data_IF_320014585969
#
_entry.id   IF_320014585969
#
_cell.length_a   1.000
_cell.length_b   1.000
_cell.length_c   1.000
_cell.angle_alpha   90.00
_cell.angle_beta   90.00
_cell.angle_gamma   90.00
#
_symmetry.space_group_name_H-M   'P 1'
#
loop_
_entity.id
_entity.type
_entity.pdbx_description
1 polymer ?
#
# COMPACT_ATOMS: atom_id res chain seq x y z
N UNK A 1 13.87 -1.69 8.04
CA UNK A 1 13.01 -0.70 8.61
C UNK A 1 12.19 -1.04 7.69
N UNK A 2 11.75 -0.42 6.84
CA UNK A 2 10.18 -1.08 5.71
C UNK A 2 9.03 -2.20 6.23
N UNK A 3 9.57 -2.94 7.04
CA UNK A 3 9.22 -4.38 7.31
C UNK A 3 8.53 -3.78 8.85
N UNK A 4 9.42 -2.94 9.34
CA UNK A 4 9.08 -2.78 10.71
C UNK A 4 7.85 -1.65 11.02
N UNK A 5 8.40 -0.63 9.89
CA UNK A 5 7.06 0.13 10.09
C UNK A 5 5.87 0.12 9.49
N UNK A 6 5.61 -1.17 8.47
CA UNK A 6 4.68 -1.30 7.80
C UNK A 6 3.77 -2.38 9.03
N UNK A 7 4.18 -3.55 9.34
CA UNK A 7 3.82 -4.12 10.69
C UNK A 7 3.08 -3.21 11.77
N UNK A 8 4.04 -1.92 12.47
CA UNK A 8 3.57 -1.15 13.68
C UNK A 8 2.07 -0.36 12.98
N UNK A 9 2.25 -0.29 11.70
CA UNK A 9 1.18 0.72 11.37
C UNK A 9 -0.28 -0.71 11.00
N UNK A 10 -0.02 -1.96 10.61
CA UNK A 10 -1.02 -2.63 10.65
C UNK A 10 -1.84 -2.89 11.49
N UNK A 11 -0.67 -3.27 13.10
CA UNK A 11 -1.17 -3.74 14.20
C UNK A 11 -2.73 -2.18 15.10
N UNK A 12 -1.59 -0.51 14.36
CA UNK A 12 -2.24 0.17 15.12
C UNK A 12 -3.44 0.70 14.69
N UNK A 13 -3.70 -0.28 13.14
CA UNK A 13 -4.77 0.46 12.34
C UNK A 13 -6.00 -1.05 13.03
N UNK A 14 -5.58 -1.85 13.00
CA UNK A 14 -6.25 -3.10 13.86
C UNK A 14 -6.84 -2.67 15.02
N UNK A 15 -6.20 -2.13 15.90
CA UNK A 15 -6.03 -1.29 17.15
C UNK A 15 -7.22 -0.50 17.15
N UNK A 16 -7.05 0.87 16.55
CA UNK A 16 -7.68 1.53 16.75
C UNK A 16 -8.23 2.19 15.53
N UNK A 17 -8.17 1.74 13.95
CA UNK A 17 -8.84 2.68 13.13
C UNK A 17 -10.03 2.00 12.85
N UNK A 18 -10.18 0.88 13.38
CA UNK A 18 -12.01 0.33 13.33
C UNK A 18 -12.88 0.79 14.05
N UNK A 19 -12.89 1.37 15.10
CA UNK A 19 -14.12 2.55 15.35
C UNK A 19 -13.77 3.92 15.21
N UNK A 20 -13.23 4.65 14.05
CA UNK A 20 -13.24 6.34 14.03
C UNK A 20 -13.37 6.35 12.46
N UNK A 21 -12.59 5.35 11.80
CA UNK A 21 -12.84 6.05 10.24
C UNK A 21 -14.07 4.88 9.54
N UNK A 22 -14.44 5.81 8.72
CA UNK A 22 -15.58 4.73 7.69
C UNK A 22 -14.91 3.21 7.51
N UNK A 23 -16.07 2.12 7.26
CA UNK A 23 -14.79 0.90 7.32
C UNK A 23 -14.18 0.36 5.46
N UNK A 24 -14.75 1.41 4.73
CA UNK A 24 -13.59 1.45 3.44
C UNK A 24 -12.82 3.20 3.12
N UNK A 25 -12.90 3.69 4.18
CA UNK A 25 -11.44 4.53 3.87
C UNK A 25 -10.11 4.25 5.10
N UNK A 26 -9.48 4.42 4.10
CA UNK A 26 -8.25 3.66 4.21
C UNK A 26 -6.73 4.53 3.73
N UNK A 27 -6.02 4.44 4.17
CA UNK A 27 -4.66 5.18 4.25
C UNK A 27 -3.22 3.86 3.58
N UNK A 28 -3.38 3.84 2.89
CA UNK A 28 -2.90 2.58 2.43
C UNK A 28 -1.34 2.23 2.29
N UNK A 29 -0.70 2.33 3.72
CA UNK A 29 1.01 2.89 3.44
C UNK A 29 1.75 1.43 3.09
N UNK A 30 1.37 0.25 3.05
CA UNK A 30 1.58 -0.68 2.23
C UNK A 30 1.82 -0.36 0.54
N UNK A 31 1.37 -0.05 0.56
CA UNK A 31 1.01 0.41 -1.77
C UNK A 31 1.99 1.44 -1.27
N UNK A 32 2.07 2.45 -0.76
CA UNK A 32 3.39 3.16 -0.48
C UNK A 32 4.32 3.18 -0.59
N UNK A 33 4.71 2.19 0.74
CA UNK A 33 6.18 1.30 0.84
C UNK A 33 6.70 0.39 -0.42
N UNK A 34 5.90 -0.16 -0.83
CA UNK A 34 6.07 -1.10 -1.56
C UNK A 34 6.50 -0.46 -3.21
N UNK A 35 6.05 0.61 -3.50
CA UNK A 35 6.27 1.42 -4.56
C UNK A 35 7.43 2.33 -3.98
N UNK A 36 7.91 2.40 -3.07
CA UNK A 36 9.25 3.07 -2.83
C UNK A 36 10.46 1.86 -3.11
N UNK A 37 10.17 0.68 -2.52
CA UNK A 37 10.78 -0.68 -2.84
C UNK A 37 10.81 -1.04 -3.98
N UNK A 38 10.14 -0.86 -4.83
CA UNK A 38 10.14 -0.97 -6.22
C UNK A 38 11.55 -0.18 -6.74
N UNK A 39 11.39 0.99 -6.41
CA UNK A 39 12.25 2.21 -7.10
C UNK A 39 13.87 1.96 -6.44
N UNK A 40 14.04 2.26 -4.76
CA UNK A 40 15.30 1.37 -4.01
C UNK A 40 15.82 0.10 -4.32
N UNK A 41 14.88 -1.11 -4.03
CA UNK A 41 15.49 -2.14 -3.98
C UNK A 41 15.28 -2.88 -5.67
N UNK A 42 14.25 -2.07 -6.24
CA UNK A 42 13.51 -3.40 -7.16
C UNK A 42 12.45 -4.21 -6.96
N UNK A 43 12.35 -5.03 -8.46
CA UNK A 43 11.04 -5.57 -8.57
C UNK A 43 10.82 -6.62 -7.15
N UNK A 44 12.07 -7.92 -7.38
CA UNK A 44 11.91 -8.72 -6.17
C UNK A 44 11.92 -8.28 -4.80
N UNK A 45 12.42 -7.20 -4.68
CA UNK A 45 12.11 -6.74 -2.56
C UNK A 45 10.81 -6.15 -2.90
N UNK A 46 10.21 -5.71 -3.57
CA UNK A 46 8.96 -4.98 -3.48
C UNK A 46 7.94 -6.11 -3.73
N UNK A 47 8.15 -7.21 -4.14
CA UNK A 47 7.03 -8.12 -4.41
C UNK A 47 7.43 -9.15 -3.29
N UNK A 48 8.12 -9.22 -2.79
CA UNK A 48 8.23 -10.47 -1.41
C UNK A 48 7.66 -9.11 0.09
N UNK A 49 8.14 -7.92 0.11
CA UNK A 49 7.45 -7.32 0.89
C UNK A 49 6.00 -7.02 0.67
N UNK A 50 5.46 -7.28 -0.72
CA UNK A 50 4.06 -6.89 -0.79
C UNK A 50 3.25 -7.71 -0.51
N UNK A 51 3.73 -9.02 -0.82
CA UNK A 51 3.67 -10.51 -0.47
C UNK A 51 3.17 -10.82 0.54
N UNK A 52 4.84 -10.30 1.43
CA UNK A 52 4.40 -10.68 3.02
C UNK A 52 3.58 -9.92 3.85
N UNK A 53 3.66 -8.51 3.41
CA UNK A 53 2.49 -7.66 4.19
C UNK A 53 0.86 -8.31 3.68
N UNK A 54 0.54 -8.46 3.16
CA UNK A 54 -0.66 -9.23 2.62
C UNK A 54 -0.31 -10.53 3.39
N UNK A 55 0.21 -11.29 3.44
CA UNK A 55 0.01 -12.45 4.19
C UNK A 55 0.00 -12.27 6.30
N UNK A 56 0.67 -11.22 6.43
CA UNK A 56 0.52 -10.70 7.94
C UNK A 56 -0.63 -10.11 7.76
N UNK A 57 -1.40 -9.54 7.02
CA UNK A 57 -2.66 -8.81 7.46
C UNK A 57 -3.68 -9.87 7.43
N UNK A 58 -3.44 -10.92 6.54
CA UNK A 58 -4.34 -12.25 6.66
C UNK A 58 -4.54 -13.06 7.92
N UNK A 59 -3.15 -12.92 8.62
CA UNK A 59 -3.31 -13.27 10.10
C UNK A 59 -3.67 -12.94 10.70
N UNK A 60 -3.64 -11.69 10.91
CA UNK A 60 -3.83 -10.62 11.89
C UNK A 60 -5.31 -10.32 12.24
N UNK A 61 -5.91 -10.12 10.84
CA UNK A 61 -7.61 -9.78 10.61
C UNK A 61 -8.51 -10.69 10.63
N UNK A 62 -8.14 -12.16 11.08
CA UNK A 62 -9.28 -12.84 10.94
C UNK A 62 -10.24 -13.16 10.19
N UNK A 63 -9.21 -12.52 8.77
CA UNK A 63 -10.11 -13.05 7.81
C UNK A 63 -9.88 -14.17 6.89
N UNK A 64 -10.44 -14.07 5.12
CA UNK A 64 -9.90 -15.33 4.62
C UNK A 64 -8.79 -15.24 4.36
N UNK A 65 -7.64 -16.44 4.82
CA UNK A 65 -6.42 -16.45 4.62
C UNK A 65 -5.73 -16.60 2.88
N UNK A 66 -5.07 -15.53 2.48
CA UNK A 66 -4.60 -15.59 1.09
C UNK A 66 -5.04 -14.55 0.77
N UNK A 67 -6.15 -13.60 0.82
CA UNK A 67 -6.93 -12.78 0.52
C UNK A 67 -6.63 -11.41 0.22
N UNK A 68 -5.83 -10.87 1.18
CA UNK A 68 -4.89 -9.65 1.14
C UNK A 68 -3.73 -9.69 0.56
N UNK A 69 -3.21 -11.06 0.91
CA UNK A 69 -1.45 -11.63 -0.32
C UNK A 69 -1.76 -11.43 -0.92
N UNK A 70 -2.79 -12.07 -1.87
CA UNK A 70 -3.46 -11.49 -3.20
C UNK A 70 -3.71 -10.42 -3.62
N UNK A 71 -4.25 -9.80 -2.83
CA UNK A 71 -4.88 -8.10 -3.13
C UNK A 71 -3.54 -7.25 -2.94
N UNK A 72 -2.13 -7.60 -2.54
CA UNK A 72 -1.13 -6.81 -2.33
C UNK A 72 -0.07 -7.26 -3.54
N UNK A 73 -0.21 -8.37 -3.99
CA UNK A 73 0.76 -8.87 -5.09
C UNK A 73 -0.17 -8.50 -6.37
N UNK A 74 -1.33 -8.22 -6.65
CA UNK A 74 -1.92 -7.63 -7.45
C UNK A 74 -1.71 -6.15 -7.93
N UNK A 75 -1.53 -5.71 -6.72
CA UNK A 75 -1.14 -4.05 -6.34
C UNK A 75 0.30 -3.80 -7.20
N UNK A 76 1.00 -5.01 -6.47
CA UNK A 76 2.33 -4.76 -6.80
C UNK A 76 2.76 -5.18 -8.28
N UNK A 77 2.40 -5.80 -9.16
CA UNK A 77 1.88 -5.90 -10.64
C UNK A 77 1.38 -4.58 -11.29
N UNK A 78 0.17 -3.72 -10.65
CA UNK A 78 0.13 -2.44 -10.89
C UNK A 78 1.04 -1.48 -11.00
N UNK A 79 1.63 -1.42 -9.61
CA UNK A 79 2.92 -0.46 -9.57
C UNK A 79 3.79 -0.89 -10.87
N UNK A 80 3.87 -1.80 -11.01
CA UNK A 80 5.19 -2.54 -11.84
C UNK A 80 5.26 -1.99 -13.18
N UNK A 81 3.66 -2.40 -14.07
CA UNK A 81 2.72 -2.12 -15.27
C UNK A 81 3.21 -0.88 -15.00
N UNK A 82 2.39 0.17 -13.86
CA UNK A 82 2.25 1.54 -14.14
C UNK A 82 3.19 2.31 -14.16
N UNK A 83 4.38 1.72 -13.33
CA UNK A 83 5.30 2.77 -13.38
C UNK A 83 6.48 2.70 -14.57
N UNK A 84 5.79 1.74 -15.76
CA UNK A 84 6.26 2.05 -17.25
C UNK A 84 5.51 3.57 -17.68
N UNK A 85 4.33 3.76 -17.44
CA UNK A 85 3.27 4.79 -17.39
C UNK A 85 3.91 6.22 -16.84
N UNK A 86 3.81 5.95 -15.69
CA UNK A 86 4.57 7.29 -15.06
C UNK A 86 5.69 7.42 -13.89
N UNK A 87 6.95 8.29 -14.19
CA UNK A 87 7.69 8.37 -13.36
C UNK A 87 7.62 8.37 -11.91
N UNK A 88 7.68 7.20 -11.17
CA UNK A 88 7.77 7.37 -9.98
C UNK A 88 8.80 8.24 -8.98
N UNK A 89 9.21 8.59 -9.96
CA UNK A 89 11.30 9.34 -9.23
C UNK A 89 10.33 10.86 -9.17
N UNK A 90 9.12 11.30 -9.82
CA UNK A 90 8.33 12.16 -10.11
C UNK A 90 7.35 12.60 -8.88
N UNK A 91 7.40 13.68 -8.35
CA UNK A 91 6.03 13.83 -7.19
C UNK A 91 4.68 13.60 -7.64
N UNK A 92 4.44 13.81 -9.19
CA UNK A 92 3.37 13.66 -9.73
C UNK A 92 3.05 12.29 -10.21
N UNK A 93 4.03 11.62 -10.79
CA UNK A 93 3.96 9.91 -11.20
C UNK A 93 3.82 9.70 -9.14
N UNK A 94 4.29 9.84 -8.62
CA UNK A 94 4.25 8.99 -7.34
C UNK A 94 2.83 9.12 -6.73
N UNK A 95 1.87 10.59 -7.11
CA UNK A 95 0.65 10.64 -6.46
C UNK A 95 -0.19 9.88 -7.09
N UNK A 96 0.13 9.95 -8.71
CA UNK A 96 -0.89 9.89 -9.44
C UNK A 96 -1.23 8.43 -9.59
N UNK A 97 0.08 7.60 -9.49
CA UNK A 97 0.28 5.69 -9.76
C UNK A 97 0.16 5.23 -8.30
N UNK A 98 0.72 5.49 -7.39
CA UNK A 98 -0.22 5.37 -6.14
C UNK A 98 -1.52 5.51 -5.79
N UNK A 99 -1.76 6.49 -6.15
CA UNK A 99 -3.45 6.64 -5.83
C UNK A 99 -4.44 6.16 -6.47
N UNK A 100 -4.21 5.39 -8.26
CA UNK A 100 -4.54 4.85 -9.44
C UNK A 100 -4.72 3.36 -8.48
N UNK A 101 -3.45 2.67 -8.03
CA UNK A 101 -3.38 1.39 -7.15
C UNK A 101 -3.84 1.24 -6.19
N UNK A 102 -4.19 2.36 -5.10
CA UNK A 102 -5.22 2.35 -4.13
C UNK A 102 -6.25 1.95 -4.69
N UNK A 103 -6.93 2.77 -5.59
CA UNK A 103 -8.54 2.75 -5.91
C UNK A 103 -8.79 1.56 -6.51
N UNK A 104 -7.64 1.09 -7.35
CA UNK A 104 -8.19 -0.41 -8.27
C UNK A 104 -7.92 -1.46 -6.81
N UNK A 105 -6.90 -1.33 -5.99
CA UNK A 105 -7.20 -2.33 -5.19
C UNK A 105 -8.69 -2.04 -4.33
N UNK A 106 -8.68 -1.54 -3.84
CA UNK A 106 -10.36 -1.51 -3.06
C UNK A 106 -11.34 -1.89 -4.19
N UNK A 107 -11.78 -1.10 -5.13
CA UNK A 107 -12.62 -1.87 -6.45
C UNK A 107 -12.69 -3.15 -6.59
N UNK A 108 -11.05 -3.87 -6.46
CA UNK A 108 -10.71 -5.30 -6.55
C UNK A 108 -11.14 -5.93 -5.41
N UNK A 109 -10.79 -5.04 -4.25
CA UNK A 109 -11.15 -6.04 -2.85
C UNK A 109 -12.24 -6.23 -2.68
N UNK A 110 -13.30 -5.00 -3.04
CA UNK A 110 -15.04 -5.17 -3.17
C UNK A 110 -15.62 -6.20 -3.87
N UNK A 111 -15.06 -6.22 -5.37
CA UNK A 111 -15.29 -7.19 -6.05
C UNK A 111 -15.15 -8.74 -5.83
N UNK A 112 -14.05 -8.95 -5.53
CA UNK A 112 -13.70 -9.90 -4.74
C UNK A 112 -14.81 -10.91 -3.55
N UNK A 113 -15.10 -9.57 -2.47
CA UNK A 113 -15.87 -10.03 -1.63
C UNK A 113 -17.19 -10.53 -1.99
N UNK A 114 -17.57 -9.69 -3.31
CA UNK A 114 -19.14 -10.08 -3.62
C UNK A 114 -19.26 -11.37 -4.43
N UNK A 115 -17.71 -11.63 -4.80
CA UNK A 115 -17.83 -13.28 -5.41
C UNK A 115 -17.57 -14.16 -4.29
N UNK A 116 -17.34 -14.02 -3.21
CA UNK A 116 -17.13 -15.37 -2.09
C UNK A 116 -18.39 -14.86 -1.00
N UNK A 117 -19.61 -14.27 -1.69
CA UNK A 117 -20.87 -14.19 -1.13
C UNK A 117 -21.04 -13.71 0.35
N UNK A 118 -20.12 -11.90 -0.21
CA UNK A 118 -20.54 -11.32 1.21
C UNK A 118 -21.44 -10.00 1.15
N UNK A 119 -22.53 -10.53 0.34
CA UNK A 119 -23.43 -9.39 0.00
C UNK A 119 -23.18 -7.66 -0.03
N UNK A 120 -21.91 -7.42 -0.56
CA UNK A 120 -21.86 -6.27 -0.25
C UNK A 120 -21.61 -5.41 -1.84
N UNK A 121 -23.23 -4.94 -1.40
CA UNK A 121 -23.45 -4.31 -2.56
C UNK A 121 -22.99 -2.55 -3.02
N UNK A 122 -22.58 -2.67 -4.50
CA UNK A 122 -21.62 -1.21 -4.84
C UNK A 122 -22.59 0.06 -4.29
N UNK A 123 -22.10 0.58 -3.76
CA UNK A 123 -23.02 2.22 -3.77
C UNK A 123 -22.19 3.31 -3.86
N UNK A 124 -23.24 4.25 -4.49
CA UNK A 124 -22.45 5.24 -4.62
C UNK A 124 -21.53 5.94 -3.89
N UNK A 125 -22.16 5.70 -2.29
CA UNK A 125 -20.96 6.16 -0.93
C UNK A 125 -19.70 5.31 -0.93
N UNK A 126 -19.44 3.93 -1.59
CA UNK A 126 -18.30 3.18 -1.56
C UNK A 126 -17.24 4.04 -2.27
N UNK A 127 -17.77 4.38 -3.52
CA UNK A 127 -17.04 5.14 -4.75
C UNK A 127 -16.46 6.17 -3.92
N UNK A 128 -17.27 7.02 -2.77
CA UNK A 128 -16.92 8.36 -2.44
C UNK A 128 -15.29 8.18 -2.10
N UNK A 129 -15.70 6.77 -0.79
CA UNK A 129 -14.51 6.47 0.03
C UNK A 129 -13.50 6.25 -0.60
N UNK A 130 -13.84 5.17 -1.89
CA UNK A 130 -12.23 4.86 -2.15
C UNK A 130 -11.66 5.79 -3.16
N UNK A 131 -12.25 6.69 -3.38
CA UNK A 131 -12.01 8.21 -4.14
C UNK A 131 -11.20 8.99 -3.13
N UNK A 132 -11.63 8.93 -2.10
CA UNK A 132 -11.14 9.71 -0.69
C UNK A 132 -9.72 8.85 0.10
N UNK A 133 -9.78 7.72 -0.11
CA UNK A 133 -8.32 6.18 0.32
C UNK A 133 -7.05 6.44 -0.60
N UNK A 134 -8.00 6.91 -1.78
CA UNK A 134 -6.45 6.52 -3.47
C UNK A 134 -6.28 8.38 -3.25
N UNK A 135 -6.96 9.45 -3.05
CA UNK A 135 -6.54 10.66 -3.31
C UNK A 135 -5.49 10.48 -1.68
N UNK A 136 -6.03 10.47 -0.47
CA UNK A 136 -4.78 10.84 0.67
C UNK A 136 -3.80 9.56 0.71
N UNK A 137 -4.07 8.66 0.60
CA UNK A 137 -2.93 7.63 0.13
C UNK A 137 -1.63 8.46 -0.53
N UNK A 138 -2.43 8.60 -2.30
CA UNK A 138 -1.43 9.50 -2.98
C UNK A 138 -0.98 10.64 -2.61
N UNK A 139 -1.24 11.27 -1.84
CA UNK A 139 -0.80 13.10 -1.61
C UNK A 139 0.10 12.41 -0.17
N UNK A 140 0.10 11.52 0.42
CA UNK A 140 0.56 11.24 1.34
C UNK A 140 2.04 10.15 0.79
N UNK A 141 1.67 9.90 -0.13
CA UNK A 141 3.12 9.23 -1.19
C UNK A 141 4.17 9.56 -1.44
N UNK A 142 4.41 11.29 -1.81
CA UNK A 142 5.67 11.72 -2.59
C UNK A 142 6.32 12.45 -0.43
N UNK A 143 5.59 12.49 0.13
CA UNK A 143 5.61 12.64 1.82
C UNK A 143 6.71 11.42 1.94
N UNK A 144 6.30 10.38 1.94
CA UNK A 144 7.03 9.27 2.83
C UNK A 144 7.78 8.73 1.92
N UNK A 145 8.34 8.74 0.60
CA UNK A 145 9.45 8.76 -0.49
C UNK A 145 10.15 9.68 0.11
N UNK A 146 10.04 10.38 0.27
CA UNK A 146 10.88 11.81 0.87
C UNK A 146 11.80 11.56 2.28
N UNK A 147 11.04 11.16 2.79
CA UNK A 147 11.39 10.68 4.46
C UNK A 147 12.30 9.07 3.98
N UNK A 148 11.84 8.57 3.78
CA UNK A 148 12.52 7.08 3.03
C UNK A 148 13.86 7.25 2.08
N UNK A 149 14.15 7.79 1.20
CA UNK A 149 15.08 8.34 0.49
C UNK A 149 16.06 8.97 1.62
N UNK A 150 15.43 9.63 2.47
CA UNK A 150 16.42 10.72 3.28
C UNK A 150 17.04 9.33 4.40
N UNK A 151 16.71 8.50 4.81
CA UNK A 151 17.19 7.61 5.73
C UNK A 151 17.90 6.61 5.24
N UNK A 152 17.69 6.57 3.88
CA UNK A 152 18.44 5.56 2.98
C UNK A 152 19.64 6.10 2.78
N UNK A 153 19.96 7.21 2.61
CA UNK A 153 21.14 8.08 2.64
C UNK A 153 21.82 8.07 3.58
N UNK A 154 21.29 8.18 4.83
CA UNK A 154 21.93 8.67 5.90
C UNK A 154 22.46 7.26 6.37
N UNK A 155 21.68 6.10 6.30
CA UNK A 155 22.37 4.87 6.53
C UNK A 155 23.64 4.63 5.37
N UNK A 156 23.48 4.84 4.57
CA UNK A 156 24.34 4.69 3.54
C UNK A 156 25.84 5.42 3.57
N UNK A 157 25.34 6.79 4.36
CA UNK A 157 26.54 7.31 5.09
C UNK A 157 27.65 6.88 5.97
N UNK A 158 26.56 6.72 6.96
CA UNK A 158 27.09 6.05 8.44
C UNK A 158 28.29 4.76 7.82
N UNK A 159 27.75 3.65 6.98
CA UNK A 159 28.54 2.73 6.71
C UNK A 159 29.48 3.09 5.91
N UNK A 160 29.74 4.29 5.17
CA UNK A 160 31.18 4.60 4.60
C UNK A 160 32.01 4.83 5.51
N UNK A 161 31.09 5.77 6.68
CA UNK A 161 32.48 6.41 7.82
C UNK A 161 32.96 5.21 8.89
N UNK A 162 32.42 4.10 8.48
CA UNK A 162 33.07 2.77 9.55
C UNK A 162 33.73 2.21 9.02
N UNK A 163 33.79 2.01 7.59
CA UNK A 163 34.47 1.14 6.47
C UNK A 163 36.18 1.82 6.57
#
# INVERSE_FOLDING_TARGET
>A
MAWFLSLIYILLKGSVVNEIAPLFFDIDLVIVITASLLMSSGTAGAAVFAFGQGMLIDLLSAGFLGLFALLYVISFLCLELGARFFDLRSVQGQFILVGLVVLFKEVFLVGLLDVFAFEVVFSASLFFWFGASAFFTGLIAPLIFSILNYLQIRTAGETREAA
#
